data_IF_210849040845
#
_entry.id   IF_210849040845
#
_cell.length_a   1.000
_cell.length_b   1.000
_cell.length_c   1.000
_cell.angle_alpha   90.00
_cell.angle_beta   90.00
_cell.angle_gamma   90.00
#
_symmetry.space_group_name_H-M   'P 1'
#
loop_
_entity.id
_entity.type
_entity.pdbx_description
1 polymer ?
#
# COMPACT_ATOMS: atom_id res chain seq x y z
N UNK A 1 -6.55 23.40 -40.33
CA UNK A 1 -7.90 23.69 -39.65
C UNK A 1 -9.18 24.65 -39.29
N UNK A 2 -9.82 24.97 -40.06
CA UNK A 2 -11.01 25.64 -40.07
C UNK A 2 -11.47 25.81 -38.36
N UNK A 3 -11.00 26.54 -37.82
CA UNK A 3 -10.96 26.76 -36.25
C UNK A 3 -12.83 27.22 -36.12
N UNK A 4 -13.60 28.13 -37.16
CA UNK A 4 -14.86 28.25 -37.14
C UNK A 4 -15.70 27.62 -37.27
N UNK A 5 -15.21 26.13 -38.35
CA UNK A 5 -16.17 24.93 -38.86
C UNK A 5 -16.04 24.00 -37.35
N UNK A 6 -14.52 23.81 -36.57
CA UNK A 6 -14.65 22.97 -35.37
C UNK A 6 -15.24 23.40 -34.46
N UNK A 7 -15.61 25.01 -34.42
CA UNK A 7 -16.09 25.46 -33.03
C UNK A 7 -17.32 25.34 -33.26
N UNK A 8 -18.43 25.16 -34.52
CA UNK A 8 -19.91 25.12 -35.08
C UNK A 8 -19.77 23.32 -34.37
N UNK A 9 -19.09 22.87 -34.43
CA UNK A 9 -19.30 21.30 -34.63
C UNK A 9 -19.05 20.61 -33.09
N UNK A 10 -18.57 21.49 -32.01
CA UNK A 10 -18.43 21.06 -30.94
C UNK A 10 -19.91 21.48 -30.07
N UNK A 11 -20.36 20.55 -29.42
CA UNK A 11 -21.34 20.92 -28.40
C UNK A 11 -21.18 21.64 -27.01
N UNK A 12 -22.22 22.35 -26.14
CA UNK A 12 -21.95 23.22 -25.33
C UNK A 12 -21.01 22.26 -24.35
N UNK A 13 -21.19 20.79 -23.68
CA UNK A 13 -19.92 20.17 -22.66
C UNK A 13 -18.61 20.84 -23.00
N UNK A 14 -18.63 20.26 -24.54
CA UNK A 14 -17.34 19.95 -25.12
C UNK A 14 -16.58 21.43 -25.01
N UNK A 15 -17.23 22.81 -25.07
CA UNK A 15 -16.89 23.83 -25.35
C UNK A 15 -16.45 24.28 -23.66
N UNK A 16 -17.44 24.06 -22.64
CA UNK A 16 -16.95 24.00 -21.66
C UNK A 16 -15.91 23.85 -20.66
N UNK A 17 -15.34 22.27 -21.29
CA UNK A 17 -14.48 21.29 -20.89
C UNK A 17 -13.02 21.87 -21.57
N UNK A 18 -13.08 22.50 -22.70
CA UNK A 18 -12.16 23.43 -23.25
C UNK A 18 -11.78 24.61 -22.63
N UNK A 19 -12.69 25.55 -22.73
CA UNK A 19 -13.02 26.60 -21.33
C UNK A 19 -11.95 26.69 -20.04
N UNK A 20 -12.51 24.94 -19.59
CA UNK A 20 -12.02 25.48 -18.12
C UNK A 20 -10.95 24.40 -18.28
N UNK A 21 -10.34 24.10 -19.39
CA UNK A 21 -8.86 23.69 -19.63
C UNK A 21 -8.25 25.06 -19.44
N UNK A 22 -8.52 25.67 -20.43
CA UNK A 22 -7.59 26.86 -20.83
C UNK A 22 -7.79 27.70 -19.47
N UNK A 23 -8.60 27.83 -18.70
CA UNK A 23 -8.52 28.08 -16.94
C UNK A 23 -7.90 27.49 -16.39
N UNK A 24 -7.75 26.37 -16.62
CA UNK A 24 -6.63 24.96 -15.47
C UNK A 24 -4.94 25.11 -16.27
N UNK A 25 -4.72 26.10 -17.65
CA UNK A 25 -3.19 26.10 -18.23
C UNK A 25 -3.14 24.89 -18.99
N UNK A 26 -4.31 24.19 -19.42
CA UNK A 26 -4.45 23.46 -20.35
C UNK A 26 -4.02 21.81 -19.77
N UNK A 27 -3.88 21.60 -18.82
CA UNK A 27 -4.41 20.41 -17.97
C UNK A 27 -4.32 20.10 -16.91
N UNK A 28 -5.61 19.44 -16.61
CA UNK A 28 -6.34 19.17 -15.50
C UNK A 28 -6.87 17.65 -15.48
N UNK A 29 -7.25 17.47 -14.18
CA UNK A 29 -8.00 16.02 -14.35
C UNK A 29 -9.68 16.24 -14.03
N UNK A 30 -9.97 14.92 -14.57
CA UNK A 30 -11.92 15.02 -14.23
C UNK A 30 -12.18 15.55 -13.30
N UNK A 31 -11.67 15.59 -11.83
CA UNK A 31 -12.31 16.60 -11.19
C UNK A 31 -11.96 17.89 -11.22
N UNK A 32 -10.99 17.97 -11.09
CA UNK A 32 -10.57 19.50 -11.09
C UNK A 32 -11.27 20.61 -12.31
N UNK A 33 -11.82 19.90 -13.57
CA UNK A 33 -12.91 20.10 -14.15
C UNK A 33 -14.06 20.60 -14.03
N UNK A 34 -14.46 19.04 -13.48
CA UNK A 34 -15.78 19.02 -12.28
C UNK A 34 -15.83 20.50 -11.11
N UNK A 35 -14.87 20.02 -10.45
CA UNK A 35 -15.14 21.61 -9.34
C UNK A 35 -14.18 22.97 -10.08
N UNK A 36 -13.94 23.59 -11.21
CA UNK A 36 -13.76 24.66 -11.73
C UNK A 36 -14.81 24.91 -13.16
N UNK A 37 -15.16 23.67 -13.41
CA UNK A 37 -16.31 23.69 -14.62
C UNK A 37 -17.93 24.30 -14.38
N UNK A 38 -18.47 24.57 -15.03
CA UNK A 38 -20.05 24.51 -14.57
C UNK A 38 -20.89 23.18 -14.89
N UNK A 39 -19.73 21.98 -14.48
CA UNK A 39 -20.77 20.55 -14.38
C UNK A 39 -21.42 19.98 -13.20
N UNK A 40 -22.40 19.44 -13.30
CA UNK A 40 -23.05 18.64 -12.38
C UNK A 40 -22.61 17.55 -11.58
N UNK A 41 -22.21 16.53 -12.97
CA UNK A 41 -21.94 15.32 -12.96
C UNK A 41 -20.73 15.30 -13.73
N UNK A 42 -19.22 14.27 -12.90
CA UNK A 42 -18.45 13.94 -13.36
C UNK A 42 -18.50 13.51 -15.04
N UNK A 43 -19.01 12.53 -14.73
CA UNK A 43 -20.18 11.66 -16.34
C UNK A 43 -20.12 12.81 -17.53
N UNK A 44 -20.86 14.01 -17.03
CA UNK A 44 -20.66 14.97 -18.93
C UNK A 44 -19.26 15.16 -18.86
N UNK A 45 -17.94 15.38 -17.73
CA UNK A 45 -17.00 16.03 -17.85
C UNK A 45 -16.20 14.86 -19.02
N UNK A 46 -16.69 13.44 -18.37
CA UNK A 46 -15.84 12.56 -19.31
C UNK A 46 -16.43 12.27 -20.74
N UNK A 47 -18.01 12.40 -20.73
CA UNK A 47 -18.22 12.26 -21.68
C UNK A 47 -18.26 13.33 -23.11
N UNK A 48 -17.63 14.74 -22.71
CA UNK A 48 -17.61 15.44 -23.02
C UNK A 48 -15.88 15.01 -23.69
N UNK A 49 -15.09 14.97 -22.88
CA UNK A 49 -14.00 14.44 -23.31
C UNK A 49 -13.14 13.87 -23.70
N UNK A 50 -14.61 12.60 -23.66
CA UNK A 50 -14.44 11.63 -24.84
C UNK A 50 -14.65 12.01 -26.23
N UNK A 51 -15.48 12.83 -26.61
CA UNK A 51 -15.53 13.63 -27.66
C UNK A 51 -14.61 14.38 -28.78
N UNK A 52 -14.41 15.07 -27.51
CA UNK A 52 -12.61 16.16 -27.86
C UNK A 52 -11.74 15.29 -28.16
N UNK A 53 -11.65 13.95 -28.11
CA UNK A 53 -10.44 13.35 -27.71
C UNK A 53 -10.70 12.34 -29.10
N UNK A 54 -11.54 11.95 -29.55
CA UNK A 54 -11.98 11.67 -31.02
C UNK A 54 -11.90 12.85 -32.30
N UNK A 55 -12.17 13.77 -31.23
CA UNK A 55 -11.66 14.85 -32.33
C UNK A 55 -9.85 15.50 -32.64
N UNK A 56 -9.28 14.70 -32.13
CA UNK A 56 -7.99 15.21 -31.42
C UNK A 56 -8.13 16.40 -31.04
N UNK A 57 -8.95 16.89 -30.43
CA UNK A 57 -8.55 18.73 -29.70
C UNK A 57 -7.99 18.30 -28.25
N UNK A 58 -8.02 17.12 -27.32
CA UNK A 58 -7.59 17.15 -26.50
C UNK A 58 -6.90 15.39 -26.18
N UNK A 59 -5.71 15.43 -25.64
CA UNK A 59 -5.54 14.03 -25.19
C UNK A 59 -5.72 13.57 -23.69
N UNK A 60 -5.98 12.45 -23.49
CA UNK A 60 -6.41 12.14 -22.22
C UNK A 60 -5.14 10.56 -21.80
N UNK A 61 -4.75 11.19 -20.93
CA UNK A 61 -3.49 10.43 -20.56
C UNK A 61 -4.15 9.42 -18.91
N UNK A 62 -4.15 8.57 -18.72
CA UNK A 62 -4.76 7.34 -17.66
C UNK A 62 -3.24 7.53 -17.03
N UNK A 63 -3.50 7.85 -15.36
CA UNK A 63 -2.63 7.57 -14.53
C UNK A 63 -2.97 6.42 -13.94
N UNK A 64 -2.36 5.01 -13.59
CA UNK A 64 -2.78 4.19 -12.57
C UNK A 64 -1.66 4.61 -11.42
N UNK A 65 -2.40 4.63 -10.26
CA UNK A 65 -1.70 4.75 -9.13
C UNK A 65 -2.04 3.41 -8.30
N UNK A 66 -1.16 2.64 -7.84
CA UNK A 66 -0.81 2.21 -7.01
C UNK A 66 -1.22 2.43 -5.57
N UNK A 67 -2.86 1.96 -5.20
CA UNK A 67 -2.65 2.07 -3.56
C UNK A 67 -2.56 0.86 -2.60
N UNK A 68 -2.24 1.21 -1.53
CA UNK A 68 -2.34 -0.30 -0.23
C UNK A 68 -3.34 -0.34 0.61
N UNK A 69 -3.51 -1.43 0.99
CA UNK A 69 -4.48 -1.20 2.19
C UNK A 69 -4.09 -2.68 2.96
N UNK A 70 -4.73 -2.86 3.96
CA UNK A 70 -4.51 -4.08 5.02
C UNK A 70 -5.01 -5.35 4.35
N UNK A 71 -4.39 -6.33 4.28
CA UNK A 71 -5.15 -7.34 4.06
C UNK A 71 -5.53 -8.47 5.69
N UNK A 72 -6.01 -9.66 5.19
CA UNK A 72 -6.09 -10.36 6.84
C UNK A 72 -5.06 -10.44 7.55
N UNK A 73 -4.04 -11.14 7.27
CA UNK A 73 -2.84 -11.34 8.53
C UNK A 73 -2.39 -9.79 9.01
N UNK A 74 -2.44 -8.77 7.98
CA UNK A 74 -2.00 -7.50 8.17
C UNK A 74 -3.17 -7.01 9.70
N UNK A 75 -4.25 -7.10 9.68
CA UNK A 75 -4.91 -6.94 10.50
C UNK A 75 -5.05 -7.38 11.81
N UNK A 76 -4.48 -8.87 11.49
CA UNK A 76 -4.49 -9.50 12.67
C UNK A 76 -3.00 -9.09 13.39
N UNK A 77 -2.03 -8.77 12.88
CA UNK A 77 -0.99 -8.55 12.84
C UNK A 77 -1.18 -7.26 13.72
N UNK A 78 -2.07 -6.56 13.71
CA UNK A 78 -1.98 -5.35 14.67
C UNK A 78 -2.52 -5.57 16.19
N UNK A 79 -3.36 -6.42 16.01
CA UNK A 79 -4.05 -6.74 17.54
C UNK A 79 -3.03 -7.49 17.83
N UNK A 80 -2.46 -8.94 17.53
CA UNK A 80 -1.60 -9.71 18.07
C UNK A 80 -0.02 -9.22 18.23
N UNK A 81 0.49 -8.76 17.39
CA UNK A 81 1.81 -8.14 17.10
C UNK A 81 2.00 -9.43 16.04
N UNK A 82 3.58 -9.25 15.94
CA UNK A 82 3.84 -9.83 14.57
C UNK A 82 4.43 -11.12 15.05
N UNK A 83 4.59 -12.37 13.99
CA UNK A 83 4.50 -13.48 15.36
C UNK A 83 6.08 -13.49 15.34
N UNK A 84 6.85 -12.71 14.90
CA UNK A 84 8.54 -13.08 15.01
C UNK A 84 8.74 -12.13 16.02
N UNK A 85 7.95 -11.12 16.20
CA UNK A 85 8.32 -10.26 17.49
C UNK A 85 7.60 -10.77 18.94
N UNK A 86 6.46 -11.62 18.88
CA UNK A 86 5.69 -12.45 20.04
C UNK A 86 6.95 -13.84 20.57
N UNK A 87 7.53 -14.32 19.44
CA UNK A 87 8.29 -15.37 19.41
C UNK A 87 10.06 -14.34 19.98
N UNK A 88 10.24 -13.69 19.98
CA UNK A 88 11.71 -12.84 19.78
C UNK A 88 11.14 -12.41 21.73
N UNK A 89 10.13 -12.16 21.85
CA UNK A 89 9.82 -11.80 23.11
C UNK A 89 10.02 -13.14 24.38
N UNK A 90 9.69 -14.43 23.50
CA UNK A 90 9.72 -15.64 24.84
C UNK A 90 11.27 -15.66 24.67
N UNK A 91 12.31 -15.73 23.63
CA UNK A 91 13.35 -15.59 23.64
C UNK A 91 13.78 -14.77 24.65
N UNK A 92 13.89 -13.86 24.83
CA UNK A 92 14.00 -13.02 24.96
C UNK A 92 14.24 -12.88 27.15
N UNK A 93 12.96 -13.98 27.45
CA UNK A 93 12.69 -14.10 28.56
C UNK A 93 13.46 -15.30 28.98
N UNK A 94 13.93 -16.05 28.02
CA UNK A 94 14.10 -17.66 28.42
C UNK A 94 16.17 -17.48 28.08
N UNK A 95 16.49 -16.31 27.47
CA UNK A 95 17.97 -16.43 27.04
C UNK A 95 18.30 -17.49 25.80
N UNK A 96 17.88 -18.09 26.08
CA UNK A 96 17.54 -19.21 25.43
C UNK A 96 16.26 -20.60 24.97
N UNK A 97 15.75 -20.29 23.85
CA UNK A 97 14.56 -20.55 23.71
C UNK A 97 14.38 -22.20 22.37
N UNK A 98 13.65 -23.03 22.83
CA UNK A 98 13.83 -24.56 21.53
C UNK A 98 12.47 -24.27 21.03
N UNK A 99 12.27 -24.39 19.60
CA UNK A 99 11.24 -24.39 19.08
C UNK A 99 9.90 -24.96 19.53
N UNK A 100 9.81 -25.68 20.86
CA UNK A 100 8.55 -26.26 21.65
C UNK A 100 8.12 -25.14 22.50
N UNK A 101 8.98 -24.27 22.96
CA UNK A 101 8.99 -22.86 24.03
C UNK A 101 8.07 -21.71 22.91
N UNK A 102 7.78 -22.12 21.71
CA UNK A 102 7.10 -21.12 20.87
C UNK A 102 5.56 -21.40 20.81
N UNK A 103 5.65 -22.54 20.99
CA UNK A 103 3.82 -23.48 21.18
C UNK A 103 2.84 -22.24 22.05
N UNK A 104 3.97 -21.95 23.30
CA UNK A 104 3.25 -21.33 24.09
C UNK A 104 1.95 -20.08 23.82
N UNK A 105 3.07 -19.49 22.89
CA UNK A 105 2.03 -18.06 22.01
C UNK A 105 1.92 -17.73 20.58
N UNK A 106 2.42 -19.16 19.85
CA UNK A 106 2.60 -19.29 18.20
C UNK A 106 2.07 -20.58 18.19
N UNK A 107 0.73 -20.40 17.64
CA UNK A 107 0.25 -21.77 17.00
C UNK A 107 1.23 -22.11 15.57
N UNK A 108 1.07 -23.61 15.45
CA UNK A 108 1.78 -24.61 14.32
C UNK A 108 1.93 -23.96 13.27
N UNK A 109 1.18 -22.89 12.85
CA UNK A 109 1.15 -22.61 11.32
C UNK A 109 2.45 -21.28 11.46
N UNK A 110 2.03 -20.75 12.45
CA UNK A 110 3.16 -19.17 13.34
C UNK A 110 4.47 -19.23 13.03
N UNK A 111 4.93 -21.08 13.87
CA UNK A 111 6.04 -20.66 14.16
C UNK A 111 7.20 -21.22 13.30
N UNK A 112 6.63 -22.00 12.31
CA UNK A 112 7.49 -21.42 11.18
C UNK A 112 7.61 -20.45 10.45
N UNK A 113 6.62 -19.20 10.30
CA UNK A 113 6.88 -18.17 9.41
C UNK A 113 7.71 -16.91 10.99
N UNK A 114 7.54 -16.91 12.17
CA UNK A 114 8.33 -16.66 13.13
C UNK A 114 9.54 -16.73 12.63
N UNK A 115 10.34 -18.16 12.51
CA UNK A 115 11.61 -18.66 12.79
C UNK A 115 11.98 -18.16 11.34
N UNK A 116 11.35 -18.32 10.60
CA UNK A 116 11.80 -17.80 9.09
C UNK A 116 12.34 -16.21 8.87
N UNK A 117 11.33 -15.16 9.75
CA UNK A 117 11.25 -13.60 9.57
C UNK A 117 12.49 -13.67 10.96
N UNK A 118 12.68 -14.64 12.10
CA UNK A 118 13.47 -14.15 13.06
C UNK A 118 15.11 -14.12 12.17
N UNK A 119 14.85 -15.56 11.11
CA UNK A 119 16.47 -15.42 10.63
C UNK A 119 17.02 -14.53 9.48
N UNK A 120 15.60 -13.78 8.87
CA UNK A 120 16.01 -12.97 7.90
C UNK A 120 16.12 -11.82 8.32
N UNK A 121 15.60 -11.24 9.48
CA UNK A 121 16.06 -9.80 10.39
C UNK A 121 17.37 -10.43 10.75
N UNK A 122 18.16 -11.64 11.02
CA UNK A 122 19.03 -11.16 11.89
C UNK A 122 18.33 -11.09 13.91
N UNK A 123 17.31 -11.54 13.96
CA UNK A 123 16.66 -10.94 15.25
C UNK A 123 17.50 -12.49 16.60
N UNK A 124 17.50 -13.36 15.81
CA UNK A 124 17.88 -14.17 16.27
C UNK A 124 18.59 -15.64 15.74
N UNK A 125 19.44 -15.66 16.54
CA UNK A 125 20.82 -16.93 15.80
C UNK A 125 19.83 -17.80 15.85
N UNK A 126 19.68 -18.97 14.81
CA UNK A 126 19.21 -20.58 14.73
C UNK A 126 20.20 -21.33 14.57
N UNK A 127 20.46 -22.21 16.21
CA UNK A 127 21.44 -23.33 15.60
C UNK A 127 20.83 -24.85 15.71
N UNK A 128 21.13 -25.08 14.87
CA UNK A 128 20.66 -27.16 14.69
C UNK A 128 21.68 -28.18 15.03
N UNK A 129 21.02 -28.77 16.18
CA UNK A 129 22.01 -29.63 16.96
C UNK A 129 21.31 -30.87 16.93
N UNK A 130 21.02 -31.50 18.66
CA UNK A 130 19.81 -32.72 18.25
C UNK A 130 18.52 -31.49 18.49
N UNK A 131 18.78 -30.62 19.28
CA UNK A 131 16.87 -29.64 19.16
C UNK A 131 17.75 -28.39 18.18
N UNK A 132 16.47 -27.76 17.72
CA UNK A 132 16.76 -26.68 17.16
C UNK A 132 16.67 -25.40 18.37
N UNK A 133 17.90 -24.57 18.71
CA UNK A 133 18.22 -23.00 19.72
C UNK A 133 17.87 -22.19 19.13
N UNK A 134 16.98 -21.07 19.92
CA UNK A 134 17.02 -19.92 19.06
C UNK A 134 17.48 -19.09 20.24
N UNK A 135 18.80 -18.11 19.60
CA UNK A 135 18.71 -17.35 20.69
C UNK A 135 19.34 -15.88 20.31
N UNK A 136 18.67 -14.61 21.08
CA UNK A 136 18.41 -13.41 20.99
C UNK A 136 19.90 -12.76 20.38
N UNK A 137 19.58 -11.92 19.33
CA UNK A 137 20.90 -11.51 18.79
C UNK A 137 20.73 -9.64 19.33
N UNK A 138 22.04 -9.37 18.67
CA UNK A 138 21.96 -7.49 19.72
C UNK A 138 20.59 -6.78 18.89
N UNK A 139 20.35 -7.32 17.45
CA UNK A 139 19.70 -6.79 16.67
C UNK A 139 17.85 -7.19 17.13
N UNK A 140 18.26 -8.57 17.81
CA UNK A 140 16.72 -8.22 18.08
C UNK A 140 16.29 -7.40 19.28
N UNK A 141 17.58 -7.56 20.30
CA UNK A 141 16.98 -6.88 21.97
C UNK A 141 16.94 -5.38 21.19
N UNK A 142 17.40 -4.61 20.14
CA UNK A 142 16.65 -3.69 19.57
C UNK A 142 15.14 -3.75 19.01
N UNK A 143 14.70 -4.73 17.95
CA UNK A 143 14.07 -4.42 17.90
C UNK A 143 12.65 -5.03 18.63
N UNK A 144 12.85 -5.66 20.03
CA UNK A 144 11.98 -5.76 20.89
C UNK A 144 11.61 -4.01 21.67
N UNK A 145 12.88 -3.53 21.62
CA UNK A 145 12.22 -2.67 22.74
C UNK A 145 12.18 -0.94 21.78
N UNK A 146 11.89 -1.14 20.43
CA UNK A 146 11.82 -0.23 19.59
C UNK A 146 10.56 -0.06 18.30
N UNK A 147 10.01 0.32 18.01
CA UNK A 147 8.63 0.05 16.62
C UNK A 147 9.28 -0.26 15.68
N UNK A 148 9.12 -1.17 14.69
CA UNK A 148 9.89 -1.55 13.48
C UNK A 148 9.60 -0.65 12.71
N UNK A 149 9.61 -0.29 11.54
CA UNK A 149 8.74 0.36 10.18
C UNK A 149 7.87 -0.23 9.46
N UNK A 150 7.61 -1.87 9.57
CA UNK A 150 6.51 -2.88 9.16
C UNK A 150 5.48 -2.31 10.19
N UNK A 151 5.28 -2.35 11.75
CA UNK A 151 4.62 -1.68 12.52
C UNK A 151 3.83 -0.53 12.13
N UNK A 152 4.80 0.46 12.30
CA UNK A 152 4.38 1.92 11.95
C UNK A 152 3.39 1.89 10.06
N UNK A 153 3.90 1.15 9.21
CA UNK A 153 3.31 0.88 7.90
C UNK A 153 1.94 0.55 8.30
N UNK A 154 2.03 -0.83 8.98
CA UNK A 154 0.53 -1.33 9.46
C UNK A 154 0.02 -0.38 10.04
N UNK A 155 0.27 0.07 11.25
CA UNK A 155 -0.90 1.83 11.78
C UNK A 155 -1.42 2.48 10.87
N UNK A 156 -0.25 2.92 9.99
CA UNK A 156 -0.56 4.06 8.97
C UNK A 156 -2.05 3.43 8.05
N UNK A 157 -1.94 2.30 7.37
CA UNK A 157 -3.24 1.80 6.74
C UNK A 157 -3.96 1.42 7.25
N UNK A 158 -4.23 1.32 8.75
CA UNK A 158 -4.98 1.20 9.90
C UNK A 158 -5.94 2.58 9.58
N UNK A 159 -4.80 3.36 9.80
CA UNK A 159 -5.93 4.87 10.29
C UNK A 159 -6.34 5.08 8.58
N UNK A 160 -5.73 4.97 7.91
CA UNK A 160 -5.86 5.52 6.57
C UNK A 160 -5.82 4.85 5.18
N UNK A 161 -6.75 3.63 5.23
CA UNK A 161 -6.73 2.69 3.90
C UNK A 161 -6.74 3.01 2.63
N UNK A 162 -6.47 2.54 1.58
CA UNK A 162 -5.93 2.77 -0.23
C UNK A 162 -5.35 3.81 -0.01
N UNK A 163 -4.40 4.37 0.71
CA UNK A 163 -2.76 5.41 0.57
C UNK A 163 -1.92 4.90 -0.36
N UNK A 164 -1.03 5.65 -1.27
CA UNK A 164 0.01 5.53 -2.09
C UNK A 164 1.37 5.55 -1.25
N UNK A 165 1.56 4.50 -1.18
CA UNK A 165 3.37 4.55 -0.40
C UNK A 165 4.07 3.65 -1.36
N UNK A 166 5.49 3.97 -1.51
CA UNK A 166 6.43 3.86 -1.84
C UNK A 166 7.32 2.24 -1.19
N UNK A 167 6.66 1.73 -3.07
CA UNK A 167 7.05 -0.07 -3.08
C UNK A 167 7.87 -0.16 -2.43
N UNK A 168 9.23 0.53 -2.07
CA UNK A 168 10.68 0.29 -1.68
C UNK A 168 10.55 -0.37 0.10
N UNK A 169 9.83 0.56 0.34
CA UNK A 169 9.66 0.41 2.09
C UNK A 169 8.70 -0.51 2.14
N UNK A 170 7.58 -1.07 1.13
CA UNK A 170 6.61 -2.38 1.50
C UNK A 170 7.14 -3.77 1.14
N UNK A 171 8.28 -3.89 0.52
CA UNK A 171 8.91 -5.01 0.53
C UNK A 171 9.06 -6.18 1.35
N UNK A 172 9.11 -6.06 2.71
CA UNK A 172 9.49 -6.92 3.78
C UNK A 172 7.85 -7.35 3.64
N UNK A 173 6.96 -6.24 3.84
CA UNK A 173 5.82 -6.76 4.16
C UNK A 173 4.76 -7.32 2.85
N UNK A 174 5.11 -7.23 1.68
CA UNK A 174 4.30 -7.78 0.74
C UNK A 174 5.21 -9.06 0.09
N UNK A 175 6.38 -9.50 0.65
CA UNK A 175 6.61 -10.60 1.03
C UNK A 175 5.62 -12.08 1.12
N UNK A 176 4.97 -10.95 2.50
CA UNK A 176 4.09 -11.80 3.35
C UNK A 176 2.75 -12.16 2.59
N UNK A 177 2.04 -13.29 2.84
CA UNK A 177 1.41 -13.38 2.50
C UNK A 177 -0.31 -12.88 3.09
N UNK A 178 -1.31 -12.21 2.33
CA UNK A 178 -2.08 -11.55 3.10
C UNK A 178 -2.15 -10.43 3.69
N UNK A 179 -0.74 -9.31 3.72
CA UNK A 179 -0.55 -8.81 4.63
C UNK A 179 -0.93 -7.19 4.11
N UNK A 180 -0.26 -6.96 2.99
CA UNK A 180 -0.61 -6.16 2.31
C UNK A 180 -1.68 -6.56 1.04
N UNK A 181 -2.75 -5.36 0.75
CA UNK A 181 -3.58 -5.79 -0.77
C UNK A 181 -2.76 -4.62 -1.50
N UNK A 182 -2.81 -5.11 -3.04
CA UNK A 182 -2.64 -4.21 -3.63
C UNK A 182 -3.61 -4.22 -4.88
N UNK A 183 -4.00 -2.48 -4.83
CA UNK A 183 -5.13 -1.81 -5.76
C UNK A 183 -4.57 -0.92 -6.92
N UNK A 184 -5.04 -0.97 -7.76
CA UNK A 184 -4.75 -0.04 -8.53
C UNK A 184 -5.93 0.90 -9.11
N UNK A 185 -5.78 2.22 -9.08
CA UNK A 185 -6.81 3.23 -8.89
C UNK A 185 -6.33 4.37 -9.92
#
# INVERSE_FOLDING_TARGET
>A
MDLKKTINELSQNEKKVLLTLDMLKGKASPEEILNTGDFTQEVEVMNAASWLRSKNLVKIEDHIKTVFSLGKEGKQFLQKGFPEKRALKIISEKGVAKLSDLSKELSKNEIPIAVGWLKRKNWANIKKDKDTILEITADGKKALKTQTNEEKILKQLNERPNIELDKSKLKLLLTRKDVLKEKEV
#
